data_IF_018678932659
#
_entry.id   IF_018678932659
#
_cell.length_a   1.000
_cell.length_b   1.000
_cell.length_c   1.000
_cell.angle_alpha   90.00
_cell.angle_beta   90.00
_cell.angle_gamma   90.00
#
_symmetry.space_group_name_H-M   'P 1'
#
loop_
_entity.id
_entity.type
_entity.pdbx_description
1 polymer ?
#
# COMPACT_ATOMS: atom_id res chain seq x y z
N UNK A 1 -25.66 -3.41 11.85
CA UNK A 1 -24.50 -2.91 11.46
C UNK A 1 -23.49 -3.97 11.56
N UNK A 2 -22.64 -4.41 10.69
CA UNK A 2 -21.64 -5.31 10.69
C UNK A 2 -20.01 -4.91 10.95
N UNK A 3 -19.84 -4.99 12.15
CA UNK A 3 -18.41 -4.62 12.78
C UNK A 3 -17.65 -4.89 11.42
N UNK A 4 -16.81 -3.76 10.79
CA UNK A 4 -15.81 -4.28 9.79
C UNK A 4 -14.63 -5.30 10.65
N UNK A 5 -14.29 -6.28 9.92
CA UNK A 5 -13.35 -6.89 10.46
C UNK A 5 -11.90 -6.83 10.38
N UNK A 6 -11.48 -6.58 11.65
CA UNK A 6 -10.12 -6.29 12.26
C UNK A 6 -9.13 -6.39 10.95
N UNK A 7 -8.91 -7.77 10.47
CA UNK A 7 -8.28 -8.29 9.60
C UNK A 7 -8.33 -7.40 8.21
N UNK A 8 -9.79 -7.13 7.62
CA UNK A 8 -9.85 -5.86 6.32
C UNK A 8 -9.49 -4.80 6.38
N UNK A 9 -9.72 -3.97 7.96
CA UNK A 9 -9.70 -2.67 8.33
C UNK A 9 -7.62 -2.53 8.10
N UNK A 10 -7.19 -4.38 8.34
CA UNK A 10 -5.47 -3.32 8.43
C UNK A 10 -5.06 -3.74 7.03
N UNK A 11 -5.70 -4.49 6.73
CA UNK A 11 -5.38 -4.85 4.89
C UNK A 11 -5.64 -3.60 3.83
N UNK A 12 -6.86 -3.09 4.03
CA UNK A 12 -6.99 -1.65 3.61
C UNK A 12 -5.81 -0.81 3.53
N UNK A 13 -5.74 -0.57 5.26
CA UNK A 13 -4.88 0.47 5.83
C UNK A 13 -3.48 0.50 5.67
N UNK A 14 -2.96 -0.66 5.33
CA UNK A 14 -1.46 -1.15 5.22
C UNK A 14 -1.24 -0.88 3.41
N UNK A 15 -2.36 -1.33 2.63
CA UNK A 15 -2.11 -1.59 1.42
C UNK A 15 -2.54 0.17 0.49
N UNK A 16 -3.78 0.24 1.50
CA UNK A 16 -3.47 2.05 1.17
C UNK A 16 -2.25 2.63 1.08
N UNK A 17 -1.60 2.97 2.71
CA UNK A 17 -0.54 3.75 2.92
C UNK A 17 0.34 3.02 1.83
N UNK A 18 1.06 1.75 1.97
CA UNK A 18 2.00 1.58 0.56
C UNK A 18 1.97 2.06 -0.73
N UNK A 19 0.85 1.87 -0.97
CA UNK A 19 0.01 2.29 -2.35
C UNK A 19 0.66 3.82 -2.47
N UNK A 20 0.11 4.69 -1.64
CA UNK A 20 0.09 6.25 -1.68
C UNK A 20 1.96 6.52 -1.73
N UNK A 21 2.54 5.58 -1.19
CA UNK A 21 4.13 5.75 -0.56
C UNK A 21 4.57 5.29 -2.31
N UNK A 22 4.12 4.45 -2.54
CA UNK A 22 4.80 3.53 -4.20
C UNK A 22 4.69 4.48 -5.25
N UNK A 23 3.28 5.66 -5.35
CA UNK A 23 2.84 6.53 -6.37
C UNK A 23 3.75 7.62 -6.05
N UNK A 24 4.16 8.38 -4.95
CA UNK A 24 4.50 9.31 -4.27
C UNK A 24 5.84 8.93 -5.15
N UNK A 25 6.29 7.86 -4.57
CA UNK A 25 7.81 7.77 -4.98
C UNK A 25 8.14 7.42 -6.64
N UNK A 26 7.38 6.68 -7.09
CA UNK A 26 7.48 6.53 -8.79
C UNK A 26 7.04 7.81 -9.20
N UNK A 27 6.34 8.73 -9.27
CA UNK A 27 6.26 10.22 -9.44
C UNK A 27 7.21 10.66 -9.19
N UNK A 28 7.75 10.92 -8.34
CA UNK A 28 9.34 11.36 -7.95
C UNK A 28 10.36 11.39 -8.84
N UNK A 29 10.82 9.97 -8.67
CA UNK A 29 11.33 9.66 -9.83
C UNK A 29 11.46 10.00 -11.40
N UNK A 30 9.26 9.64 -11.65
CA UNK A 30 9.75 10.16 -13.00
C UNK A 30 9.62 11.14 -13.29
N UNK A 31 9.92 12.45 -12.40
CA UNK A 31 9.58 13.86 -12.58
C UNK A 31 11.26 14.12 -12.72
N UNK A 32 11.82 13.73 -11.80
CA UNK A 32 13.65 14.06 -11.67
C UNK A 32 13.72 13.25 -12.89
N UNK A 33 13.83 12.32 -13.43
CA UNK A 33 14.27 11.52 -14.53
C UNK A 33 13.77 12.53 -15.96
N UNK A 34 12.96 12.87 -16.08
CA UNK A 34 12.15 13.83 -17.19
C UNK A 34 12.61 14.92 -17.08
N UNK A 35 13.21 15.63 -16.00
CA UNK A 35 14.03 16.66 -15.73
C UNK A 35 15.34 17.10 -16.10
N UNK A 36 15.81 16.03 -15.81
CA UNK A 36 17.27 15.28 -16.46
C UNK A 36 17.38 14.79 -17.59
N UNK A 37 16.68 14.56 -18.43
CA UNK A 37 16.43 14.23 -20.06
C UNK A 37 16.17 15.27 -20.79
N UNK A 38 15.49 16.15 -20.28
CA UNK A 38 15.24 17.17 -20.97
C UNK A 38 16.08 18.41 -20.89
N UNK A 39 16.91 18.71 -19.81
CA UNK A 39 17.79 19.49 -19.65
C UNK A 39 19.16 19.22 -20.30
N UNK A 40 19.27 18.08 -20.06
CA UNK A 40 20.85 17.09 -20.79
C UNK A 40 20.24 17.64 -22.16
N UNK A 41 19.00 17.52 -22.78
CA UNK A 41 18.84 17.50 -24.50
C UNK A 41 18.82 19.16 -24.75
N UNK A 42 18.73 20.02 -23.88
CA UNK A 42 18.46 21.60 -23.93
C UNK A 42 19.69 22.13 -24.14
N UNK A 43 20.68 21.28 -23.34
CA UNK A 43 22.30 21.55 -23.26
C UNK A 43 22.93 21.13 -24.28
N UNK A 44 22.72 19.55 -25.04
CA UNK A 44 23.32 19.52 -26.14
C UNK A 44 23.17 20.06 -27.33
N UNK A 45 21.74 20.49 -27.07
CA UNK A 45 21.00 21.87 -28.33
C UNK A 45 22.06 22.71 -28.22
N UNK A 46 21.79 23.34 -27.08
CA UNK A 46 22.74 24.92 -26.88
C UNK A 46 23.86 24.87 -27.17
N UNK A 47 24.80 23.42 -26.95
CA UNK A 47 26.06 23.48 -27.22
C UNK A 47 26.46 23.50 -28.50
N UNK A 48 25.81 22.25 -29.43
CA UNK A 48 25.79 22.28 -30.59
C UNK A 48 25.22 23.50 -31.78
N UNK A 49 24.51 23.94 -30.88
CA UNK A 49 23.72 25.22 -31.65
C UNK A 49 25.03 26.43 -31.65
N UNK A 50 25.88 26.64 -30.55
CA UNK A 50 27.22 27.50 -30.18
C UNK A 50 28.24 27.02 -31.27
N UNK A 51 28.20 25.65 -31.50
CA UNK A 51 29.22 25.17 -32.38
C UNK A 51 29.28 25.64 -34.01
N UNK A 52 28.04 25.51 -34.40
CA UNK A 52 27.40 25.75 -35.41
C UNK A 52 27.72 27.45 -35.85
N UNK A 53 26.70 28.29 -34.51
CA UNK A 53 27.35 29.71 -34.78
C UNK A 53 28.56 30.57 -35.34
N UNK A 54 29.50 29.60 -34.58
CA UNK A 54 31.17 29.89 -35.01
C UNK A 54 31.65 29.51 -36.04
N UNK A 55 30.99 29.08 -36.83
CA UNK A 55 31.43 28.29 -38.49
C UNK A 55 30.55 29.60 -39.89
N UNK A 56 29.85 30.39 -38.86
CA UNK A 56 29.35 31.60 -40.10
C UNK A 56 30.74 32.81 -40.44
N UNK A 57 31.25 32.45 -41.19
CA UNK A 57 32.25 33.20 -41.70
C UNK A 57 32.17 34.15 -42.96
N UNK A 58 32.47 35.31 -42.70
CA UNK A 58 32.50 36.05 -44.28
C UNK A 58 33.64 36.19 -44.71
N UNK A 59 33.80 35.63 -46.22
CA UNK A 59 34.79 35.87 -46.71
C UNK A 59 34.52 36.25 -48.30
N UNK A 60 35.41 36.70 -49.01
CA UNK A 60 35.38 37.72 -50.09
C UNK A 60 33.66 38.55 -50.33
N UNK A 61 33.61 39.29 -49.06
CA UNK A 61 31.95 40.05 -48.79
C UNK A 61 30.72 39.20 -49.20
N UNK A 62 31.34 37.44 -49.16
CA UNK A 62 29.96 36.14 -48.92
C UNK A 62 30.31 35.36 -47.86
N UNK A 63 29.32 35.07 -47.27
CA UNK A 63 29.13 34.40 -46.26
C UNK A 63 29.27 33.43 -46.66
N UNK A 64 30.08 32.50 -45.80
CA UNK A 64 30.53 30.69 -45.87
C UNK A 64 30.15 30.35 -45.04
N UNK A 65 29.85 29.16 -45.30
CA UNK A 65 29.59 28.02 -43.82
C UNK A 65 30.78 26.90 -44.21
N UNK A 66 31.51 27.08 -42.77
CA UNK A 66 32.69 26.42 -42.97
C UNK A 66 32.38 24.74 -42.79
N UNK A 67 31.53 24.65 -42.19
CA UNK A 67 30.54 23.14 -42.20
C UNK A 67 30.24 22.60 -43.63
N UNK A 68 30.16 23.65 -44.64
CA UNK A 68 30.32 22.77 -45.97
C UNK A 68 31.20 22.27 -46.59
N UNK A 69 32.42 22.76 -46.05
CA UNK A 69 33.79 22.11 -46.62
C UNK A 69 34.62 21.40 -45.69
N UNK A 70 34.22 21.06 -44.27
CA UNK A 70 34.54 20.52 -42.97
C UNK A 70 34.12 19.43 -43.19
N UNK A 71 33.66 18.50 -43.97
CA UNK A 71 32.82 17.50 -43.86
C UNK A 71 33.11 16.51 -43.27
N UNK A 72 34.58 15.91 -43.15
CA UNK A 72 35.35 15.13 -42.35
C UNK A 72 35.45 15.30 -41.28
N UNK A 73 35.63 16.33 -39.79
CA UNK A 73 35.84 15.74 -38.52
C UNK A 73 34.29 16.17 -37.34
N UNK A 74 33.14 16.88 -38.33
CA UNK A 74 32.11 16.83 -37.63
C UNK A 74 31.03 16.13 -38.03
N UNK A 75 30.61 15.30 -39.07
CA UNK A 75 29.99 14.05 -39.49
C UNK A 75 29.09 13.45 -38.27
N UNK A 76 29.19 13.81 -37.00
CA UNK A 76 28.05 12.92 -35.97
C UNK A 76 27.23 14.34 -35.76
N UNK A 77 27.83 15.20 -35.53
CA UNK A 77 26.96 16.87 -34.99
C UNK A 77 26.30 17.33 -36.11
N UNK A 78 26.24 16.87 -37.36
CA UNK A 78 25.73 17.22 -38.68
C UNK A 78 24.46 16.33 -38.72
N UNK A 79 24.75 15.05 -38.28
CA UNK A 79 23.86 14.09 -38.86
C UNK A 79 22.80 13.81 -37.92
N UNK A 80 23.36 13.98 -36.58
CA UNK A 80 22.17 14.27 -35.61
C UNK A 80 21.51 15.52 -35.27
N UNK A 81 21.30 16.29 -36.21
CA UNK A 81 20.92 17.82 -36.23
C UNK A 81 20.03 18.53 -37.38
N UNK A 82 18.67 18.80 -37.15
CA UNK A 82 18.20 19.17 -38.39
C UNK A 82 18.41 20.76 -38.06
N UNK A 83 19.04 21.49 -38.69
CA UNK A 83 19.61 23.22 -38.59
C UNK A 83 19.35 24.03 -39.87
N UNK A 84 18.70 25.24 -39.82
CA UNK A 84 18.73 26.04 -40.96
C UNK A 84 18.71 27.65 -40.66
N UNK A 85 20.01 27.87 -41.19
CA UNK A 85 20.25 29.66 -41.32
C UNK A 85 19.51 30.52 -42.25
N UNK A 86 18.92 31.47 -41.34
CA UNK A 86 18.46 32.85 -42.56
C UNK A 86 19.06 34.07 -42.55
N UNK A 87 19.98 34.40 -43.93
CA UNK A 87 20.09 35.91 -43.63
C UNK A 87 18.88 36.58 -43.51
N UNK A 88 18.90 37.66 -42.83
CA UNK A 88 18.09 38.73 -42.75
C UNK A 88 17.95 39.50 -43.76
N UNK A 89 18.90 40.46 -44.17
CA UNK A 89 19.02 40.78 -45.21
C UNK A 89 18.34 40.38 -46.80
N UNK A 90 18.80 39.00 -47.33
CA UNK A 90 18.88 38.75 -48.62
C UNK A 90 17.94 37.77 -48.89
N UNK A 91 17.33 37.20 -47.40
CA UNK A 91 16.44 35.86 -47.42
C UNK A 91 16.85 35.01 -47.79
N UNK A 92 18.28 34.55 -47.68
CA UNK A 92 18.82 33.43 -48.40
C UNK A 92 18.77 32.58 -47.31
N UNK A 93 18.14 30.95 -47.46
CA UNK A 93 18.42 29.78 -46.35
C UNK A 93 19.45 29.23 -46.66
N UNK A 94 20.25 29.10 -46.18
CA UNK A 94 21.10 27.61 -45.78
C UNK A 94 20.25 26.56 -44.86
N UNK A 95 19.82 25.38 -45.68
CA UNK A 95 19.64 24.24 -44.78
C UNK A 95 20.91 22.52 -44.22
N UNK A 96 20.67 22.26 -43.41
CA UNK A 96 20.77 20.88 -43.49
C UNK A 96 20.34 19.80 -44.67
N UNK A 97 21.39 18.78 -44.43
CA UNK A 97 21.07 17.97 -45.87
C UNK A 97 20.20 17.56 -45.21
N UNK A 98 19.45 17.05 -43.56
CA UNK A 98 18.46 16.24 -43.39
C UNK A 98 16.97 17.18 -43.57
N UNK A 99 16.94 18.29 -43.81
CA UNK A 99 15.71 19.15 -43.65
C UNK A 99 15.19 19.03 -45.12
N UNK A 100 16.15 18.48 -46.10
CA UNK A 100 15.28 18.24 -47.62
C UNK A 100 14.81 19.90 -48.56
N UNK A 101 13.80 19.48 -48.59
CA UNK A 101 12.20 20.82 -48.92
C UNK A 101 11.84 21.82 -48.02
N UNK A 102 12.35 21.21 -46.98
CA UNK A 102 10.86 21.65 -45.59
C UNK A 102 12.62 23.06 -44.95
N UNK A 103 11.61 23.60 -44.72
CA UNK A 103 11.23 24.97 -43.81
C UNK A 103 11.32 24.27 -41.81
N UNK A 104 12.71 24.70 -41.34
CA UNK A 104 12.06 24.73 -39.71
C UNK A 104 11.18 26.44 -39.39
N UNK A 105 10.93 26.35 -38.44
CA UNK A 105 9.87 27.36 -38.28
C UNK A 105 10.91 28.70 -37.62
N UNK A 106 11.35 29.58 -38.05
CA UNK A 106 11.91 30.69 -37.61
C UNK A 106 11.84 31.49 -36.57
N UNK A 107 12.24 31.76 -35.50
CA UNK A 107 12.14 32.14 -34.42
C UNK A 107 13.65 32.69 -33.74
N UNK A 108 13.40 33.69 -32.43
CA UNK A 108 15.08 34.10 -32.27
C UNK A 108 14.52 35.11 -30.94
N UNK A 109 14.90 35.41 -30.26
CA UNK A 109 14.89 36.90 -29.15
C UNK A 109 15.03 37.72 -29.83
N UNK A 110 14.69 38.64 -29.72
CA UNK A 110 14.98 40.17 -30.28
C UNK A 110 16.19 40.68 -29.31
N UNK A 111 16.76 40.15 -28.45
CA UNK A 111 17.94 40.36 -27.81
C UNK A 111 19.37 39.81 -27.56
N UNK A 112 19.18 38.67 -28.84
CA UNK A 112 19.98 37.73 -29.06
C UNK A 112 20.18 36.52 -28.39
N UNK A 113 19.30 36.32 -27.50
CA UNK A 113 19.54 35.23 -26.62
C UNK A 113 18.85 34.35 -26.68
N UNK A 114 19.23 32.97 -26.51
CA UNK A 114 18.96 31.51 -26.53
C UNK A 114 17.29 31.56 -26.65
N UNK A 115 16.12 30.98 -27.98
CA UNK A 115 15.19 31.06 -27.64
C UNK A 115 14.82 29.73 -27.62
N UNK A 116 14.41 28.18 -26.80
CA UNK A 116 13.72 26.74 -26.68
C UNK A 116 12.72 26.81 -26.97
N UNK A 117 12.73 26.15 -27.76
CA UNK A 117 11.01 25.72 -28.41
C UNK A 117 10.46 24.32 -28.53
N UNK A 118 9.16 24.17 -28.28
CA UNK A 118 8.79 22.35 -28.65
C UNK A 118 8.51 22.52 -29.92
N UNK A 119 9.18 21.93 -30.98
CA UNK A 119 8.54 22.31 -32.65
C UNK A 119 8.24 20.67 -32.65
N UNK A 120 7.06 20.62 -33.96
CA UNK A 120 6.94 19.39 -34.90
C UNK A 120 7.98 19.25 -36.25
N UNK A 121 8.74 18.45 -36.10
CA UNK A 121 9.81 18.33 -37.67
C UNK A 121 8.31 17.54 -38.60
N UNK A 122 9.28 17.91 -40.13
CA UNK A 122 8.03 17.85 -41.09
C UNK A 122 7.77 16.37 -41.45
N UNK A 123 8.66 15.23 -40.45
CA UNK A 123 8.56 14.07 -40.20
C UNK A 123 7.18 13.50 -39.33
N UNK A 124 6.63 14.65 -38.69
CA UNK A 124 5.79 14.55 -37.34
C UNK A 124 6.05 14.22 -35.96
N UNK A 125 7.64 14.12 -36.07
CA UNK A 125 8.22 13.67 -34.47
C UNK A 125 7.85 15.21 -33.97
N UNK A 126 7.90 15.00 -33.13
CA UNK A 126 8.63 15.95 -32.10
C UNK A 126 9.80 16.20 -31.74
N UNK A 127 10.02 17.82 -31.74
CA UNK A 127 11.37 18.10 -31.62
C UNK A 127 11.72 19.57 -30.45
N UNK A 128 13.04 19.00 -29.76
CA UNK A 128 13.66 20.32 -29.37
C UNK A 128 13.59 21.51 -30.07
N UNK A 129 13.87 22.54 -30.12
CA UNK A 129 14.45 23.52 -31.05
C UNK A 129 15.32 24.47 -30.34
N UNK A 130 16.52 25.23 -31.00
CA UNK A 130 16.98 25.97 -30.47
C UNK A 130 17.15 27.24 -31.59
N UNK A 131 16.98 28.83 -31.35
CA UNK A 131 16.54 29.76 -32.26
C UNK A 131 18.08 30.92 -31.75
N UNK A 132 18.13 31.24 -32.26
CA UNK A 132 19.87 32.01 -31.74
C UNK A 132 20.12 32.98 -33.03
N UNK A 133 20.19 34.28 -32.73
CA UNK A 133 20.90 35.54 -33.31
C UNK A 133 22.23 35.15 -33.68
N UNK A 134 22.33 35.32 -34.94
CA UNK A 134 24.28 35.28 -35.01
C UNK A 134 24.92 36.14 -36.12
N UNK A 135 25.98 36.43 -35.96
CA UNK A 135 26.52 37.63 -36.67
C UNK A 135 27.92 36.75 -36.80
N UNK A 136 28.35 37.12 -38.56
CA UNK A 136 29.54 36.26 -38.83
C UNK A 136 30.53 36.78 -38.26
N UNK A 137 31.71 35.92 -38.01
CA UNK A 137 33.15 36.14 -37.99
C UNK A 137 33.88 36.30 -39.29
N UNK A 138 33.99 37.74 -38.94
CA UNK A 138 35.08 38.04 -40.41
C UNK A 138 36.74 38.35 -39.59
N UNK A 139 37.62 37.39 -40.21
CA UNK A 139 38.70 37.37 -40.20
C UNK A 139 39.56 38.55 -40.69
N UNK A 140 40.68 38.89 -39.41
CA UNK A 140 41.67 40.36 -39.41
C UNK A 140 42.26 40.64 -41.03
N UNK A 141 42.49 39.72 -41.68
CA UNK A 141 42.98 40.21 -43.12
C UNK A 141 41.44 40.55 -43.34
N UNK A 142 40.86 40.26 -44.20
CA UNK A 142 39.35 40.48 -44.13
C UNK A 142 38.97 41.89 -44.24
N UNK A 143 39.64 41.95 -42.95
CA UNK A 143 38.74 43.38 -42.37
C UNK A 143 39.60 44.52 -43.13
N UNK A 144 41.22 43.75 -43.69
CA UNK A 144 42.26 45.04 -43.93
C UNK A 144 41.68 44.66 -45.25
N UNK A 145 41.38 44.13 -45.61
CA UNK A 145 41.33 44.07 -47.18
C UNK A 145 40.00 45.09 -47.54
N UNK A 146 39.24 44.94 -46.82
CA UNK A 146 38.29 45.64 -47.18
C UNK A 146 38.52 46.78 -46.80
N UNK A 147 38.65 47.62 -45.91
CA UNK A 147 39.26 48.95 -45.26
C UNK A 147 40.02 49.55 -46.77
N UNK A 148 41.22 48.28 -47.36
CA UNK A 148 41.61 49.31 -48.50
C UNK A 148 40.68 49.12 -49.20
N UNK A 149 39.41 48.16 -49.63
CA UNK A 149 38.77 48.86 -50.67
C UNK A 149 37.67 50.15 -50.31
N UNK A 150 37.64 50.54 -49.38
CA UNK A 150 36.79 51.66 -48.54
C UNK A 150 35.48 51.05 -48.24
N UNK A 151 35.58 49.91 -48.36
CA UNK A 151 34.41 49.50 -47.32
C UNK A 151 34.64 49.21 -46.10
N UNK A 152 33.49 49.21 -45.01
CA UNK A 152 33.49 49.44 -43.70
C UNK A 152 32.29 48.45 -43.84
N UNK A 153 32.44 46.68 -43.45
CA UNK A 153 30.91 46.24 -42.81
C UNK A 153 31.22 46.12 -41.48
N UNK A 154 29.98 46.37 -40.67
CA UNK A 154 30.12 45.88 -39.29
C UNK A 154 28.90 44.42 -39.45
N UNK A 155 29.97 43.74 -38.88
CA UNK A 155 29.41 41.94 -39.08
C UNK A 155 28.21 42.32 -37.98
N UNK A 156 27.63 43.05 -37.31
CA UNK A 156 26.94 43.20 -36.31
C UNK A 156 25.59 43.91 -37.52
N UNK A 157 26.10 43.77 -38.61
CA UNK A 157 24.83 45.10 -40.12
C UNK A 157 24.46 43.81 -40.53
N UNK A 158 24.81 42.27 -39.67
CA UNK A 158 24.51 41.04 -41.07
C UNK A 158 24.07 39.63 -39.93
N UNK A 159 22.84 39.92 -39.80
CA UNK A 159 22.54 39.20 -38.54
C UNK A 159 21.53 37.84 -39.09
N UNK A 160 22.35 36.64 -38.54
CA UNK A 160 20.90 35.63 -39.32
C UNK A 160 20.68 34.80 -38.13
N UNK A 161 19.95 34.58 -38.14
CA UNK A 161 18.90 33.48 -37.58
C UNK A 161 19.67 31.95 -37.61
N UNK A 162 20.02 31.11 -36.87
CA UNK A 162 20.20 30.08 -36.65
C UNK A 162 18.85 29.53 -35.60
N UNK A 163 18.68 28.22 -36.16
CA UNK A 163 17.83 27.47 -35.49
C UNK A 163 17.82 25.76 -35.53
N UNK A 164 18.39 25.69 -35.11
CA UNK A 164 19.10 24.04 -34.34
C UNK A 164 17.39 23.34 -34.01
N UNK A 165 17.48 22.28 -34.51
CA UNK A 165 16.26 21.62 -33.90
C UNK A 165 17.19 19.80 -33.85
N UNK A 166 16.39 19.30 -32.71
CA UNK A 166 16.83 17.54 -32.78
C UNK A 166 15.59 17.11 -32.15
N UNK A 167 15.72 15.94 -32.83
CA UNK A 167 14.12 14.88 -32.94
C UNK A 167 14.12 14.63 -30.67
N UNK A 168 13.06 14.72 -30.52
CA UNK A 168 12.80 14.41 -28.67
C UNK A 168 11.79 13.04 -28.37
N UNK A 169 11.90 12.06 -29.71
CA UNK A 169 11.22 10.92 -29.64
C UNK A 169 11.97 10.03 -28.86
N UNK A 170 13.45 10.29 -29.17
CA UNK A 170 14.19 8.74 -28.32
C UNK A 170 13.81 9.44 -26.40
N UNK A 171 13.97 10.53 -26.21
CA UNK A 171 13.35 10.75 -24.78
C UNK A 171 12.04 10.43 -24.55
N UNK A 172 11.06 10.68 -25.36
CA UNK A 172 9.67 10.47 -25.28
C UNK A 172 9.39 8.38 -24.81
N UNK A 173 10.55 8.26 -25.67
CA UNK A 173 10.00 6.20 -25.91
C UNK A 173 10.87 6.02 -24.37
N UNK A 174 11.98 6.47 -23.91
CA UNK A 174 12.91 6.48 -22.47
C UNK A 174 11.72 6.69 -21.61
N UNK A 175 11.47 7.72 -21.29
CA UNK A 175 9.72 8.20 -20.24
C UNK A 175 8.78 6.90 -20.60
N UNK A 176 8.30 6.96 -21.41
CA UNK A 176 7.21 5.70 -21.80
C UNK A 176 8.05 4.34 -21.07
N UNK A 177 8.90 3.94 -21.82
CA UNK A 177 9.40 2.44 -21.37
C UNK A 177 9.58 2.89 -19.18
N UNK A 178 9.99 4.15 -18.88
CA UNK A 178 10.24 4.12 -17.24
C UNK A 178 8.64 4.19 -16.91
N UNK A 179 7.72 4.90 -17.61
CA UNK A 179 6.42 4.94 -16.99
C UNK A 179 6.26 3.31 -16.77
N UNK A 180 6.23 2.92 -17.79
CA UNK A 180 5.55 1.04 -17.96
C UNK A 180 6.25 0.58 -16.76
N UNK A 181 7.45 0.66 -16.45
CA UNK A 181 8.51 -0.21 -15.65
C UNK A 181 8.29 0.04 -14.10
N UNK A 182 8.40 1.45 -13.75
CA UNK A 182 7.56 1.85 -12.56
C UNK A 182 6.66 1.64 -12.43
N UNK A 183 5.52 1.59 -12.96
CA UNK A 183 3.97 1.22 -12.65
C UNK A 183 4.06 -0.71 -12.68
N UNK A 184 4.40 -1.34 -13.47
CA UNK A 184 4.94 -2.31 -13.19
C UNK A 184 5.25 -3.18 -11.98
N UNK A 185 6.53 -2.70 -11.84
CA UNK A 185 7.15 -2.80 -10.26
C UNK A 185 6.09 -1.79 -9.16
N UNK A 186 5.78 -1.15 -9.46
CA UNK A 186 4.77 -0.46 -8.05
C UNK A 186 4.18 -2.03 -8.21
N UNK A 187 2.90 -2.57 -9.42
CA UNK A 187 2.13 -3.55 -9.12
C UNK A 187 2.16 -4.97 -8.62
N UNK A 188 3.73 -5.29 -8.82
CA UNK A 188 4.27 -6.58 -8.20
C UNK A 188 4.76 -6.16 -6.53
N UNK A 189 5.20 -4.94 -6.52
CA UNK A 189 5.55 -4.85 -4.47
C UNK A 189 3.93 -4.69 -4.11
N UNK A 190 3.14 -3.97 -4.66
CA UNK A 190 1.65 -4.19 -4.03
C UNK A 190 0.98 -5.72 -3.88
N UNK A 191 1.28 -6.55 -4.68
CA UNK A 191 0.95 -7.46 -5.40
C UNK A 191 1.33 -9.09 -4.13
N UNK A 192 2.91 -8.95 -4.56
CA UNK A 192 3.65 -9.49 -3.19
C UNK A 192 3.51 -8.84 -1.69
N UNK A 193 3.09 -7.77 -1.61
CA UNK A 193 2.99 -7.34 -0.21
C UNK A 193 1.58 -7.77 0.46
N UNK A 194 0.49 -7.53 -0.45
CA UNK A 194 -0.68 -8.29 -0.13
C UNK A 194 -0.58 -9.55 0.20
N UNK A 195 0.22 -10.27 -0.84
CA UNK A 195 -0.01 -11.90 -0.51
C UNK A 195 1.07 -12.49 0.69
N UNK A 196 1.78 -11.57 1.33
CA UNK A 196 2.93 -11.60 2.79
C UNK A 196 1.79 -11.21 4.01
N UNK A 197 1.46 -9.83 3.33
CA UNK A 197 0.35 -9.48 4.79
C UNK A 197 -0.25 -10.47 4.71
N UNK A 198 -1.47 -10.73 3.62
CA UNK A 198 -2.39 -11.96 3.75
C UNK A 198 -2.11 -13.45 4.34
N UNK A 199 -0.66 -13.74 4.29
CA UNK A 199 -0.20 -15.11 4.28
C UNK A 199 0.37 -15.13 5.87
N UNK A 200 0.89 -13.92 6.38
CA UNK A 200 1.26 -13.42 8.11
C UNK A 200 -0.02 -13.38 8.98
N UNK A 201 -1.31 -12.84 8.36
CA UNK A 201 -2.47 -12.52 8.97
C UNK A 201 -3.11 -13.79 9.15
N UNK A 202 -3.60 -14.75 8.15
CA UNK A 202 -4.18 -16.20 8.14
C UNK A 202 -2.78 -17.07 9.08
N UNK A 203 -2.03 -17.01 9.16
CA UNK A 203 -0.94 -18.20 10.00
C UNK A 203 -1.33 -17.59 11.33
N UNK A 204 -1.28 -16.17 11.38
CA UNK A 204 -1.02 -15.58 13.09
C UNK A 204 -2.52 -15.67 13.50
N UNK A 205 -3.32 -15.65 12.91
CA UNK A 205 -4.60 -15.72 13.21
C UNK A 205 -5.76 -17.30 13.69
N UNK A 206 -5.03 -18.46 13.01
CA UNK A 206 -5.64 -19.57 13.03
C UNK A 206 -5.82 -20.20 14.12
N UNK A 207 -4.21 -19.60 15.06
CA UNK A 207 -4.09 -20.61 16.28
C UNK A 207 -5.25 -19.56 16.89
N UNK A 208 -6.11 -17.91 17.09
CA UNK A 208 -7.07 -17.69 17.71
C UNK A 208 -8.73 -18.43 17.21
N UNK A 209 -8.67 -18.56 16.14
CA UNK A 209 -10.07 -19.18 15.44
C UNK A 209 -10.19 -21.05 16.24
N UNK A 210 -8.94 -21.53 16.28
CA UNK A 210 -8.70 -23.38 17.00
C UNK A 210 -9.18 -22.67 18.01
N UNK A 211 -8.57 -21.93 18.91
CA UNK A 211 -8.81 -21.54 20.38
C UNK A 211 -10.44 -21.56 20.95
N UNK A 212 -10.81 -20.55 19.94
CA UNK A 212 -12.30 -20.12 19.99
C UNK A 212 -13.35 -20.97 19.67
N UNK A 213 -13.29 -22.26 18.36
CA UNK A 213 -13.80 -23.22 18.56
C UNK A 213 -13.92 -24.32 19.32
N UNK A 214 -12.71 -24.42 20.07
CA UNK A 214 -12.15 -25.89 21.17
C UNK A 214 -13.27 -25.23 22.29
N UNK A 215 -12.86 -23.18 22.70
CA UNK A 215 -13.54 -23.46 24.19
C UNK A 215 -15.14 -23.39 24.13
N UNK A 216 -15.66 -23.43 22.78
CA UNK A 216 -17.59 -23.17 22.45
C UNK A 216 -17.68 -24.95 22.32
N UNK A 217 -17.01 -25.76 21.54
CA UNK A 217 -17.52 -26.99 22.02
C UNK A 217 -17.00 -27.86 22.92
N UNK A 218 -16.59 -27.28 24.14
CA UNK A 218 -16.40 -27.79 25.46
C UNK A 218 -17.55 -26.66 26.04
N UNK A 219 -17.82 -25.81 26.03
CA UNK A 219 -18.93 -24.81 27.20
C UNK A 219 -20.24 -25.67 27.05
N UNK A 220 -20.29 -26.18 25.47
CA UNK A 220 -21.82 -27.37 25.00
C UNK A 220 -21.78 -28.96 25.67
N UNK A 221 -20.07 -29.42 25.47
CA UNK A 221 -20.47 -30.85 25.33
C UNK A 221 -19.55 -31.71 26.71
N UNK A 222 -18.10 -30.39 26.63
CA UNK A 222 -16.95 -31.86 27.91
C UNK A 222 -16.60 -30.65 28.48
N UNK A 223 -17.33 -30.35 29.87
CA UNK A 223 -16.57 -29.51 30.80
C UNK A 223 -15.13 -30.36 31.56
N UNK A 224 -15.03 -31.46 31.16
CA UNK A 224 -13.83 -32.15 32.14
C UNK A 224 -12.77 -32.60 31.11
N UNK A 225 -12.46 -31.73 30.18
CA UNK A 225 -11.41 -32.35 29.64
C UNK A 225 -10.25 -31.40 29.52
N UNK A 226 -8.66 -31.42 29.31
CA UNK A 226 -8.28 -30.53 29.63
C UNK A 226 -7.70 -29.96 27.96
N UNK A 227 -7.34 -28.46 28.07
CA UNK A 227 -7.02 -27.79 26.95
C UNK A 227 -5.84 -28.24 26.01
N UNK A 228 -6.23 -29.26 24.96
CA UNK A 228 -4.94 -28.87 24.11
C UNK A 228 -4.55 -27.69 23.62
N UNK A 229 -3.53 -27.39 24.01
CA UNK A 229 -2.81 -26.46 23.66
C UNK A 229 -2.21 -26.07 22.05
N UNK A 230 -2.12 -25.63 21.17
CA UNK A 230 -1.79 -26.04 19.91
C UNK A 230 0.02 -25.38 20.28
N UNK A 231 0.72 -26.21 20.38
CA UNK A 231 2.40 -26.61 20.18
C UNK A 231 2.48 -24.77 19.82
N UNK A 232 2.09 -24.42 19.11
CA UNK A 232 2.73 -23.20 18.20
C UNK A 232 1.75 -21.69 18.82
N UNK A 233 1.36 -21.72 19.94
CA UNK A 233 0.32 -20.68 19.86
C UNK A 233 1.57 -19.23 20.59
N UNK A 234 1.20 -17.91 19.80
CA UNK A 234 1.58 -16.91 20.11
C UNK A 234 2.06 -16.34 22.17
N UNK A 235 2.82 -15.95 22.29
CA UNK A 235 3.37 -15.65 24.01
C UNK A 235 1.97 -14.84 24.08
N UNK A 236 1.90 -14.74 24.07
CA UNK A 236 0.72 -12.97 24.21
C UNK A 236 -0.44 -14.00 24.40
N UNK A 237 -1.03 -15.02 24.21
CA UNK A 237 -1.90 -15.79 24.14
C UNK A 237 -2.47 -16.87 25.04
N UNK A 238 -0.98 -16.84 25.21
CA UNK A 238 -0.42 -18.31 26.07
C UNK A 238 -1.58 -17.60 27.76
N UNK A 239 -1.30 -16.47 28.23
CA UNK A 239 -2.09 -16.07 29.15
C UNK A 239 -3.18 -16.03 29.28
N UNK A 240 -3.69 -15.63 28.25
CA UNK A 240 -4.87 -15.71 27.80
C UNK A 240 -6.00 -17.44 27.63
N UNK A 241 -4.94 -18.11 27.51
CA UNK A 241 -5.48 -19.42 27.17
C UNK A 241 -5.34 -19.90 28.67
N UNK A 242 -4.32 -19.86 29.46
CA UNK A 242 -4.81 -19.94 30.87
C UNK A 242 -5.14 -20.00 31.95
N UNK A 243 -5.86 -18.35 32.10
CA UNK A 243 -7.09 -17.74 32.32
C UNK A 243 -8.23 -18.22 32.27
N UNK A 244 -8.39 -18.57 30.91
CA UNK A 244 -9.53 -19.09 30.59
C UNK A 244 -10.06 -20.79 31.09
N UNK A 245 -9.05 -21.82 30.39
CA UNK A 245 -8.89 -23.04 31.10
C UNK A 245 -9.29 -23.18 33.09
N UNK A 246 -8.70 -22.29 33.58
CA UNK A 246 -8.50 -22.04 35.12
C UNK A 246 -10.59 -21.58 35.50
N UNK A 247 -10.77 -20.70 34.63
CA UNK A 247 -12.60 -20.52 34.52
C UNK A 247 -12.96 -21.60 34.39
N UNK A 248 -12.88 -22.15 33.51
CA UNK A 248 -14.04 -23.50 32.97
C UNK A 248 -13.40 -24.17 33.79
N UNK A 249 -12.50 -24.97 34.78
CA UNK A 249 -12.20 -25.45 35.78
C UNK A 249 -12.84 -25.21 36.99
N UNK A 250 -12.72 -23.97 37.25
CA UNK A 250 -13.94 -23.62 38.66
C UNK A 250 -15.45 -23.56 38.16
N UNK A 251 -15.89 -23.07 36.59
CA UNK A 251 -17.26 -23.88 36.60
C UNK A 251 -17.56 -25.60 36.72
N UNK A 252 -16.72 -26.51 35.81
CA UNK A 252 -16.94 -27.83 35.88
C UNK A 252 -16.96 -27.86 37.50
N UNK A 253 -16.38 -27.50 38.30
CA UNK A 253 -15.83 -27.97 39.80
C UNK A 253 -17.23 -27.43 39.96
N UNK A 254 -17.96 -26.24 40.27
CA UNK A 254 -19.30 -25.71 40.63
C UNK A 254 -19.87 -26.99 40.23
N UNK A 255 -20.38 -27.18 38.91
CA UNK A 255 -21.53 -28.20 38.59
C UNK A 255 -21.43 -29.41 39.13
N UNK A 256 -20.28 -29.72 39.13
CA UNK A 256 -19.89 -31.03 39.41
C UNK A 256 -20.50 -30.93 41.42
N UNK A 257 -20.02 -30.50 42.45
CA UNK A 257 -20.78 -29.86 43.22
C UNK A 257 -22.13 -29.72 43.53
N UNK A 258 -22.90 -28.94 42.34
CA UNK A 258 -24.36 -28.79 42.15
C UNK A 258 -24.79 -30.45 42.00
N UNK A 259 -24.00 -31.39 41.31
CA UNK A 259 -24.75 -32.45 41.13
C UNK A 259 -24.16 -33.45 42.06
N UNK A 260 -23.69 -33.50 42.90
CA UNK A 260 -23.45 -34.37 43.81
C UNK A 260 -24.21 -33.60 44.98
N UNK A 261 -23.89 -32.13 45.20
CA UNK A 261 -25.33 -32.09 46.37
C UNK A 261 -26.88 -32.31 45.64
N UNK A 262 -27.38 -32.30 44.70
CA UNK A 262 -28.64 -32.93 43.89
C UNK A 262 -28.56 -34.22 44.65
N UNK A 263 -27.80 -35.06 44.33
CA UNK A 263 -27.65 -36.23 44.46
C UNK A 263 -27.68 -36.89 45.81
N UNK A 264 -27.11 -36.09 46.54
CA UNK A 264 -27.27 -36.51 48.37
C UNK A 264 -28.51 -35.86 48.83
N UNK A 265 -29.14 -34.69 48.12
CA UNK A 265 -29.74 -34.74 48.87
C UNK A 265 -31.52 -35.49 48.76
N UNK A 266 -31.05 -36.00 47.48
CA UNK A 266 -32.53 -37.29 46.66
C UNK A 266 -32.26 -38.16 47.15
N UNK A 267 -31.61 -38.59 48.08
CA UNK A 267 -31.05 -39.62 48.86
C UNK A 267 -31.30 -39.64 49.96
N UNK A 268 -31.03 -38.77 51.25
CA UNK A 268 -31.20 -38.09 52.22
C UNK A 268 -32.85 -37.65 52.61
N UNK A 269 -33.49 -37.72 51.20
CA UNK A 269 -35.25 -37.15 51.25
C UNK A 269 -35.71 -38.87 50.91
N UNK A 270 -34.80 -39.84 49.80
CA UNK A 270 -35.84 -40.78 49.56
C UNK A 270 -35.65 -41.86 50.60
N UNK A 271 -34.85 -41.61 51.85
CA UNK A 271 -35.37 -42.56 53.08
C UNK A 271 -36.31 -42.43 53.87
N UNK A 272 -36.42 -40.82 54.62
CA UNK A 272 -38.10 -40.90 55.07
C UNK A 272 -39.39 -41.06 54.44
N UNK A 273 -38.93 -40.64 52.93
CA UNK A 273 -40.72 -40.88 52.09
C UNK A 273 -40.72 -42.25 52.28
N UNK A 274 -39.70 -43.15 51.88
CA UNK A 274 -40.00 -44.32 51.96
C UNK A 274 -40.59 -45.33 53.29
N UNK A 275 -39.68 -44.69 54.60
CA UNK A 275 -40.23 -44.89 56.13
C UNK A 275 -41.72 -44.83 55.87
N UNK A 276 -42.23 -43.15 55.63
CA UNK A 276 -43.56 -42.85 55.95
C UNK A 276 -44.65 -43.55 54.94
N UNK A 277 -43.85 -43.80 53.97
CA UNK A 277 -44.94 -45.12 52.97
C UNK A 277 -44.88 -46.11 53.55
N UNK A 278 -44.08 -46.45 53.91
CA UNK A 278 -43.77 -48.15 54.52
C UNK A 278 -45.11 -48.03 56.14
N UNK A 279 -44.94 -46.77 56.47
CA UNK A 279 -45.83 -46.89 57.93
C UNK A 279 -47.35 -46.74 57.49
N UNK A 280 -47.26 -45.73 56.47
CA UNK A 280 -48.80 -45.70 55.95
C UNK A 280 -49.59 -47.08 55.85
N UNK A 281 -48.85 -47.27 54.16
CA UNK A 281 -49.11 -48.84 53.44
C UNK A 281 -49.41 -49.95 54.72
N UNK A 282 -48.99 -50.00 56.05
CA UNK A 282 -48.63 -50.75 57.08
C UNK A 282 -49.99 -50.35 57.76
N UNK A 283 -50.09 -49.04 58.39
CA UNK A 283 -51.58 -48.53 59.09
C UNK A 283 -52.85 -49.00 58.22
N UNK A 284 -52.78 -49.14 56.50
CA UNK A 284 -53.61 -49.30 55.89
C UNK A 284 -54.13 -50.82 55.21
N UNK A 285 -53.15 -51.76 55.62
CA UNK A 285 -53.27 -53.23 55.23
C UNK A 285 -54.36 -54.17 55.64
N UNK A 286 -55.06 -53.60 57.31
CA UNK A 286 -55.53 -53.74 57.93
C UNK A 286 -56.67 -53.26 58.90
N UNK A 287 -57.72 -53.44 59.42
CA UNK A 287 -58.15 -52.48 60.57
C UNK A 287 -57.53 -53.38 61.68
N UNK A 288 -57.82 -52.10 62.56
CA UNK A 288 -56.92 -51.84 63.70
C UNK A 288 -57.40 -51.32 64.78
N UNK A 289 -57.29 -51.24 66.14
CA UNK A 289 -57.45 -50.43 67.41
C UNK A 289 -57.38 -48.92 67.29
N UNK A 290 -57.76 -47.96 67.71
CA UNK A 290 -57.62 -46.66 67.86
C UNK A 290 -55.94 -46.29 68.33
N UNK A 291 -56.29 -46.94 69.31
CA UNK A 291 -54.53 -46.87 69.96
C UNK A 291 -52.83 -47.21 69.00
N UNK A 292 -53.64 -48.43 68.02
CA UNK A 292 -52.37 -48.49 67.19
C UNK A 292 -52.07 -47.81 66.13
N UNK A 293 -53.53 -47.20 65.16
CA UNK A 293 -53.56 -46.11 64.73
C UNK A 293 -52.81 -44.78 65.08
N UNK A 294 -52.88 -44.48 66.34
CA UNK A 294 -52.45 -43.35 67.09
C UNK A 294 -51.19 -43.23 66.83
N UNK A 295 -50.49 -44.30 66.91
CA UNK A 295 -49.24 -44.54 67.07
C UNK A 295 -48.53 -45.12 65.98
N UNK A 296 -49.22 -45.22 64.98
CA UNK A 296 -48.60 -44.84 63.32
C UNK A 296 -48.54 -43.70 63.13
N UNK A 297 -49.56 -42.60 63.38
CA UNK A 297 -49.60 -41.37 63.28
C UNK A 297 -48.67 -40.71 63.91
N UNK A 298 -48.09 -40.79 65.09
CA UNK A 298 -47.54 -40.36 65.96
C UNK A 298 -45.97 -40.41 64.82
N UNK A 299 -45.87 -41.66 64.66
CA UNK A 299 -44.41 -42.07 63.47
C UNK A 299 -44.32 -41.57 62.57
N UNK A 300 -45.63 -41.12 61.76
CA UNK A 300 -45.84 -40.36 60.85
C UNK A 300 -45.22 -38.95 60.75
N UNK A 301 -46.00 -38.26 62.04
CA UNK A 301 -46.07 -37.00 62.49
C UNK A 301 -44.36 -36.58 62.56
N UNK A 302 -43.39 -37.39 63.28
CA UNK A 302 -42.28 -37.86 63.60
C UNK A 302 -41.10 -37.63 62.25
N UNK A 303 -41.66 -38.41 61.58
CA UNK A 303 -40.83 -39.08 60.14
C UNK A 303 -40.92 -37.52 59.71
N UNK A 304 -42.56 -36.61 59.38
CA UNK A 304 -42.69 -35.63 58.75
C UNK A 304 -41.99 -34.12 59.24
N UNK A 305 -41.72 -34.22 60.77
CA UNK A 305 -40.74 -33.27 61.57
C UNK A 305 -39.35 -33.60 61.03
N UNK A 306 -38.46 -34.33 60.87
CA UNK A 306 -37.28 -35.07 60.53
C UNK A 306 -37.51 -34.49 59.33
N UNK A 307 -38.03 -34.46 58.21
CA UNK A 307 -38.13 -34.31 56.78
C UNK A 307 -38.24 -33.01 56.74
N UNK A 308 -38.90 -31.97 57.83
CA UNK A 308 -38.81 -30.80 57.55
C UNK A 308 -37.50 -29.96 57.86
N UNK A 309 -36.97 -30.39 58.87
CA UNK A 309 -35.70 -30.14 59.91
C UNK A 309 -34.81 -30.17 58.55
N UNK A 310 -34.79 -31.57 57.70
CA UNK A 310 -33.89 -31.81 56.64
C UNK A 310 -33.91 -30.78 55.35
N UNK A 311 -34.98 -30.47 54.98
CA UNK A 311 -35.28 -29.40 54.18
C UNK A 311 -34.89 -28.37 54.41
N UNK A 312 -34.66 -27.74 55.83
CA UNK A 312 -34.37 -26.55 56.00
C UNK A 312 -33.06 -26.28 56.47
N UNK A 313 -32.41 -27.62 56.42
CA UNK A 313 -30.66 -28.04 56.64
C UNK A 313 -30.29 -27.56 55.06
N UNK A 314 -30.99 -28.28 54.31
CA UNK A 314 -30.68 -28.09 52.92
C UNK A 314 -30.71 -26.97 52.66
N UNK A 315 -32.02 -26.25 52.45
CA UNK A 315 -32.26 -24.47 52.25
C UNK A 315 -30.84 -23.77 52.81
N UNK A 316 -30.92 -23.19 54.22
CA UNK A 316 -29.82 -22.66 55.16
C UNK A 316 -28.38 -23.16 54.44
N UNK A 317 -27.81 -24.46 53.82
CA UNK A 317 -26.84 -25.01 53.12
C UNK A 317 -26.74 -24.22 51.72
N UNK A 318 -27.45 -24.07 50.42
CA UNK A 318 -28.16 -22.95 49.68
C UNK A 318 -27.41 -21.85 49.82
N UNK A 319 -28.26 -21.01 51.02
CA UNK A 319 -28.25 -19.54 51.10
C UNK A 319 -26.82 -18.91 51.76
N UNK A 320 -26.21 -20.36 52.38
CA UNK A 320 -24.59 -19.61 53.00
C UNK A 320 -23.95 -19.83 51.85
N UNK A 321 -24.06 -20.98 50.43
CA UNK A 321 -22.91 -21.04 49.82
C UNK A 321 -23.27 -19.67 48.31
N UNK A 322 -24.29 -18.85 48.24
CA UNK A 322 -24.88 -18.15 47.43
C UNK A 322 -24.36 -16.81 48.00
N UNK A 323 -23.94 -16.46 49.86
CA UNK A 323 -23.42 -15.34 50.08
C UNK A 323 -21.95 -15.60 50.25
N UNK A 324 -21.18 -16.98 49.98
CA UNK A 324 -19.60 -16.81 49.45
C UNK A 324 -19.76 -16.42 48.17
N UNK A 325 -20.52 -17.08 47.43
CA UNK A 325 -20.13 -17.09 46.09
C UNK A 325 -20.34 -15.32 45.32
N UNK A 326 -21.18 -14.39 45.99
CA UNK A 326 -21.63 -13.19 45.81
C UNK A 326 -20.07 -12.47 46.42
N UNK A 327 -19.17 -12.93 47.08
CA UNK A 327 -18.18 -12.15 47.93
C UNK A 327 -16.99 -12.31 47.61
N UNK A 328 -16.68 -13.35 46.35
CA UNK A 328 -15.89 -13.26 45.51
C UNK A 328 -15.77 -13.01 43.74
#
# INVERSE_FOLDING_TARGET
>A
MRSPSIRRSLLLGCGVGVGILLCLLSGGVYLLVKQSLYRELDESIAQTAALLANQVELENENITYEWKEGIGTNRQLIADGLFQFWDEKTGITTRSPGLQAHDLPRFSHSDGSPSLRSIQLPNGHRARAIGLRVNPFVLPEEVARMKERGRVIDPKSLPHILVLARDSEPVYHTLDRLRWTLAGGALLTLGLGFMLIHRVIRVTLQPINELTSQMKDRAEHQLDSALLLPGNLPAELTGLAENFDSLLARVAAIRQRERDFIRHAAHELRTPIAGLRATTDLALSQPREAAAYADHLTTCQKTALELGELVNRLQLGCRRRDFILRSL
#
